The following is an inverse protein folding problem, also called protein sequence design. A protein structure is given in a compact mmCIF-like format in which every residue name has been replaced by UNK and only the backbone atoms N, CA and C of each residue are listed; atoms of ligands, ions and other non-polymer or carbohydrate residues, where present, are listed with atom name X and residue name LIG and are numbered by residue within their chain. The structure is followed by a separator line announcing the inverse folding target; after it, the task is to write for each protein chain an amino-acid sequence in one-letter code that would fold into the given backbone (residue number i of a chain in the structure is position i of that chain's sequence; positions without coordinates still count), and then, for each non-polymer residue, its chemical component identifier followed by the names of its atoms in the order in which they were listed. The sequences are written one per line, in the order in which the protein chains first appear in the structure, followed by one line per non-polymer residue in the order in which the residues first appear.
data_IF_780149707837
#
_entry.id   IF_780149707837
#
_cell.length_a   1.000
_cell.length_b   1.000
_cell.length_c   1.000
_cell.angle_alpha   90.00
_cell.angle_beta   90.00
_cell.angle_gamma   90.00
#
_symmetry.space_group_name_H-M   'P 1'
#
loop_
_entity.id
_entity.type
_entity.pdbx_description
1 polymer ?
#
# COMPACT_ATOMS: atom_id res chain seq x y z
N UNK A 1 4.36 15.33 20.29
CA UNK A 1 4.24 14.03 20.82
C UNK A 1 3.68 12.55 18.99
N UNK A 2 3.86 13.38 18.26
CA UNK A 2 3.51 12.50 17.05
C UNK A 2 4.91 12.10 16.22
N UNK A 3 6.07 12.55 17.07
CA UNK A 3 7.52 12.09 16.79
C UNK A 3 8.21 11.15 17.36
N UNK A 4 7.72 10.79 18.52
CA UNK A 4 7.97 9.67 19.65
C UNK A 4 7.24 8.53 19.00
N UNK A 5 6.08 8.46 18.56
CA UNK A 5 5.31 7.17 17.72
C UNK A 5 6.64 6.50 16.70
N UNK A 6 6.53 6.88 15.17
CA UNK A 6 7.47 6.81 14.47
C UNK A 6 8.61 6.26 14.56
N UNK A 7 9.43 6.98 15.21
CA UNK A 7 10.81 6.62 15.87
C UNK A 7 10.81 5.00 16.20
N UNK A 8 9.33 4.53 17.52
CA UNK A 8 8.97 3.37 18.51
C UNK A 8 8.63 2.22 17.21
N UNK A 9 8.12 2.54 16.36
CA UNK A 9 7.64 1.95 14.88
C UNK A 9 8.64 1.55 14.56
N UNK A 10 9.41 2.19 13.93
CA UNK A 10 10.93 1.91 13.28
C UNK A 10 11.29 1.10 13.80
N UNK A 11 11.28 1.12 15.01
CA UNK A 11 12.43 -0.14 16.08
C UNK A 11 12.13 -0.98 15.90
N UNK A 12 10.28 -1.16 15.90
CA UNK A 12 9.82 -2.24 16.10
C UNK A 12 9.51 -3.29 14.53
N UNK A 13 9.20 -2.35 13.55
CA UNK A 13 9.68 -2.97 12.25
C UNK A 13 11.33 -3.41 12.05
N UNK A 14 12.31 -2.79 12.43
CA UNK A 14 13.07 -3.33 12.37
C UNK A 14 13.85 -4.71 12.65
N UNK A 15 13.39 -4.69 13.77
CA UNK A 15 13.59 -6.00 14.46
C UNK A 15 12.77 -7.03 13.67
N UNK A 16 11.30 -6.64 13.43
CA UNK A 16 10.86 -8.17 12.88
C UNK A 16 10.73 -8.15 11.07
N UNK A 17 11.08 -7.17 10.18
CA UNK A 17 11.54 -7.53 9.06
C UNK A 17 12.45 -6.86 8.44
N UNK A 18 13.54 -6.18 9.52
CA UNK A 18 14.64 -6.56 8.87
C UNK A 18 15.58 -4.90 8.90
N UNK A 19 16.95 -4.70 8.73
CA UNK A 19 17.48 -3.44 9.03
C UNK A 19 17.56 -2.62 7.51
N UNK A 20 16.95 -3.29 6.78
CA UNK A 20 17.20 -2.55 5.15
C UNK A 20 15.55 -2.02 5.04
N UNK A 21 15.02 -2.07 5.49
CA UNK A 21 13.21 -1.29 5.49
C UNK A 21 12.97 0.30 5.66
N UNK A 22 12.50 1.06 4.79
CA UNK A 22 11.84 2.33 5.14
C UNK A 22 10.61 1.81 5.66
N UNK A 23 9.59 3.51 5.86
CA UNK A 23 8.20 3.38 6.20
C UNK A 23 7.65 4.38 5.23
N UNK A 24 6.59 3.06 4.75
CA UNK A 24 5.94 3.45 3.15
C UNK A 24 4.50 4.50 3.71
N UNK A 25 3.86 5.07 3.74
CA UNK A 25 2.68 5.88 3.65
C UNK A 25 1.64 5.45 3.12
N UNK A 26 0.76 4.68 2.98
CA UNK A 26 -0.31 3.82 2.71
C UNK A 26 -1.46 4.82 2.00
N UNK A 27 -1.53 6.18 2.56
CA UNK A 27 -1.86 6.90 2.39
C UNK A 27 -1.09 8.20 2.29
N UNK A 28 -0.57 8.54 1.28
CA UNK A 28 0.26 9.52 0.82
C UNK A 28 -0.44 10.94 1.71
N UNK A 29 1.07 11.68 2.75
CA UNK A 29 1.10 12.41 3.46
C UNK A 29 0.57 13.37 2.85
N UNK A 30 0.66 14.06 1.72
CA UNK A 30 -0.04 15.29 1.35
C UNK A 30 -1.50 14.49 0.57
N UNK A 31 -2.40 13.38 0.73
CA UNK A 31 -3.66 12.98 0.31
C UNK A 31 -4.27 12.74 1.64
N UNK A 32 -3.78 13.31 2.45
CA UNK A 32 -4.46 13.22 4.65
C UNK A 32 -5.16 14.54 4.99
N UNK A 33 -6.26 14.59 4.53
CA UNK A 33 -6.95 16.21 5.36
C UNK A 33 -6.38 16.30 6.48
N UNK A 34 -6.28 17.76 6.47
CA UNK A 34 -5.86 18.78 8.06
C UNK A 34 -6.99 18.08 8.89
N UNK A 35 -8.15 18.03 9.17
CA UNK A 35 -8.84 17.25 9.77
C UNK A 35 -8.22 15.60 10.44
N UNK A 36 -7.91 15.08 9.64
CA UNK A 36 -6.98 13.58 10.34
C UNK A 36 -5.68 13.72 10.25
N UNK A 37 -5.09 14.55 10.95
CA UNK A 37 -3.54 14.72 10.94
C UNK A 37 -2.43 13.70 11.60
N UNK A 38 -3.72 13.10 12.62
CA UNK A 38 -3.63 11.80 13.95
C UNK A 38 -3.00 10.79 13.22
N UNK A 39 -3.73 10.54 11.52
CA UNK A 39 -3.91 9.32 11.23
C UNK A 39 -2.02 9.28 10.21
N UNK A 40 -1.47 10.70 9.75
CA UNK A 40 -0.53 10.76 9.15
C UNK A 40 0.83 9.69 9.94
N UNK A 41 0.67 9.78 10.65
CA UNK A 41 1.80 8.98 11.02
C UNK A 41 1.37 7.65 11.81
N UNK A 42 0.44 7.24 12.08
CA UNK A 42 -0.17 5.95 12.44
C UNK A 42 0.20 5.07 12.24
N UNK A 43 0.31 3.92 13.21
CA UNK A 43 0.37 2.79 12.47
C UNK A 43 0.17 1.83 11.52
N UNK A 44 -1.60 2.61 11.55
CA UNK A 44 -2.21 1.74 10.42
C UNK A 44 -2.59 2.64 9.24
N UNK A 45 -1.50 3.95 9.09
CA UNK A 45 -0.96 4.18 7.76
C UNK A 45 0.35 3.78 6.83
N UNK A 46 1.44 3.01 8.03
CA UNK A 46 2.67 2.79 7.92
C UNK A 46 3.14 1.26 7.44
N UNK A 47 3.75 1.28 6.00
CA UNK A 47 4.02 -0.08 5.87
C UNK A 47 5.35 -0.29 6.24
N UNK A 48 6.46 -1.47 6.33
CA UNK A 48 7.77 -1.52 6.49
C UNK A 48 7.84 -2.08 5.25
N UNK A 49 8.52 -1.27 4.31
CA UNK A 49 8.62 -1.43 2.92
C UNK A 49 9.94 -1.79 2.60
N UNK A 50 11.21 -3.06 2.23
CA UNK A 50 12.81 -3.22 1.83
C UNK A 50 12.87 -1.43 0.61
N UNK A 51 14.10 -1.30 1.00
CA UNK A 51 14.09 0.09 0.66
C UNK A 51 14.23 0.28 -0.99
N UNK A 52 14.51 -0.41 -1.64
CA UNK A 52 14.50 -0.65 -3.42
C UNK A 52 13.46 -1.41 -3.88
N UNK A 53 12.93 -1.54 -3.01
CA UNK A 53 11.61 -1.83 -3.44
C UNK A 53 10.47 -1.04 -3.35
N UNK A 54 11.00 -0.35 -2.42
CA UNK A 54 9.55 1.41 -1.89
C UNK A 54 10.07 2.17 -3.38
N UNK A 55 11.55 2.33 -3.45
CA UNK A 55 11.85 3.53 -4.67
C UNK A 55 10.83 3.04 -6.15
N UNK A 56 11.27 1.50 -5.97
CA UNK A 56 10.47 0.75 -7.71
C UNK A 56 9.12 1.49 -7.52
N UNK A 57 8.54 1.01 -6.08
CA UNK A 57 6.92 1.11 -5.70
C UNK A 57 6.34 2.48 -6.47
N UNK A 58 7.38 3.45 -5.94
CA UNK A 58 7.03 5.04 -6.15
C UNK A 58 7.29 5.53 -7.69
N UNK A 59 8.11 4.59 -8.49
CA UNK A 59 8.25 4.61 -9.51
C UNK A 59 7.03 4.30 -10.72
N UNK A 60 6.48 3.47 -9.88
CA UNK A 60 5.06 2.84 -10.40
C UNK A 60 4.04 3.69 -10.74
N UNK A 61 3.41 4.03 -8.95
CA UNK A 61 2.51 4.16 -8.27
C UNK A 61 2.28 5.77 -7.69
N UNK A 62 3.18 6.85 -8.08
CA UNK A 62 3.45 8.11 -7.64
C UNK A 62 2.54 8.53 -6.93
N UNK A 63 2.38 8.53 -6.03
CA UNK A 63 1.63 9.19 -4.71
C UNK A 63 0.33 9.29 -4.86
N UNK A 64 -0.05 8.17 -5.59
CA UNK A 64 -1.20 7.00 -5.27
C UNK A 64 -1.75 6.72 -3.83
N UNK A 65 -2.53 6.44 -3.28
CA UNK A 65 -3.69 5.79 -1.94
C UNK A 65 -3.20 4.17 -2.63
N UNK A 66 -3.35 3.42 -1.61
CA UNK A 66 -3.06 2.51 -1.74
C UNK A 66 -4.58 1.22 -2.03
N UNK A 67 -5.58 2.20 -2.37
CA UNK A 67 -6.76 1.76 -2.52
C UNK A 67 -7.10 2.08 -4.29
N UNK A 68 -6.14 3.32 -4.62
CA UNK A 68 -6.15 4.02 -5.80
C UNK A 68 -5.23 2.62 -7.15
N UNK A 69 -4.26 2.29 -6.48
CA UNK A 69 -3.92 1.34 -7.01
C UNK A 69 -4.13 -0.20 -6.82
N UNK A 70 -4.97 -0.42 -5.98
CA UNK A 70 -5.76 -1.99 -6.07
C UNK A 70 -6.47 -1.73 -6.98
N UNK A 71 -8.09 -0.45 -7.26
CA UNK A 71 -8.67 -0.29 -8.23
C UNK A 71 -7.97 -0.32 -9.37
N UNK A 72 -6.87 0.24 -10.03
CA UNK A 72 -5.89 0.01 -11.21
C UNK A 72 -5.32 -0.97 -11.50
N UNK A 73 -5.08 -1.67 -10.51
CA UNK A 73 -3.96 -2.85 -10.74
C UNK A 73 -3.84 -3.72 -11.94
N UNK A 74 -5.07 -4.01 -12.21
CA UNK A 74 -4.56 -4.82 -13.62
C UNK A 74 -4.62 -4.50 -15.02
N UNK A 75 -5.43 -2.70 -14.71
CA UNK A 75 -5.52 -2.09 -16.01
C UNK A 75 -3.44 -1.79 -15.66
N UNK A 76 -2.51 -1.56 -15.13
CA UNK A 76 -1.61 -1.66 -15.16
C UNK A 76 -1.01 -2.24 -15.71
N UNK A 77 -0.85 -3.48 -14.87
CA UNK A 77 -0.57 -4.44 -15.28
C UNK A 77 -0.83 -4.86 -16.67
N UNK A 78 -1.23 -5.00 -17.29
CA UNK A 78 -2.05 -4.83 -18.45
C UNK A 78 -1.45 -4.14 -19.43
N UNK A 79 -1.03 -2.94 -19.48
CA UNK A 79 -0.45 -2.22 -19.82
C UNK A 79 1.06 -2.22 -19.93
N UNK A 80 1.44 -2.50 -18.92
CA UNK A 80 3.44 -3.19 -18.49
C UNK A 80 3.40 -4.26 -19.47
N UNK A 81 2.57 -5.51 -19.43
CA UNK A 81 2.97 -7.16 -19.64
C UNK A 81 2.43 -7.38 -20.72
N UNK A 82 0.74 -6.81 -21.39
CA UNK A 82 0.17 -7.56 -22.11
C UNK A 82 -0.24 -7.09 -24.07
N UNK A 83 -0.29 -5.77 -23.74
CA UNK A 83 0.44 -4.82 -25.00
C UNK A 83 1.47 -4.89 -25.25
N UNK A 84 1.94 -5.05 -26.67
CA UNK A 84 2.63 -5.03 -27.06
C UNK A 84 3.55 -3.83 -27.90
N UNK A 85 3.22 -2.58 -26.81
CA UNK A 85 3.66 -1.34 -26.98
C UNK A 85 5.35 -1.15 -26.16
N UNK A 86 6.16 -0.78 -27.28
CA UNK A 86 7.89 -0.14 -26.40
C UNK A 86 7.71 0.85 -25.69
N UNK A 87 6.72 1.91 -25.85
CA UNK A 87 6.66 2.98 -24.59
C UNK A 87 5.22 3.11 -24.20
N UNK A 88 5.31 3.53 -22.90
CA UNK A 88 3.88 3.56 -22.65
C UNK A 88 3.63 4.74 -21.43
N UNK A 89 2.93 5.63 -22.19
CA UNK A 89 2.32 6.62 -21.09
C UNK A 89 1.51 6.40 -19.62
N UNK A 90 2.19 6.90 -18.72
CA UNK A 90 1.59 5.92 -17.13
C UNK A 90 0.23 6.83 -17.09
N UNK A 91 -0.71 6.74 -17.47
CA UNK A 91 -1.92 7.59 -17.31
C UNK A 91 -2.91 6.98 -16.07
N UNK A 92 -2.44 6.08 -15.71
CA UNK A 92 -2.87 5.81 -13.92
C UNK A 92 -2.63 6.59 -12.88
N UNK A 93 -1.63 6.99 -13.87
CA UNK A 93 -0.73 8.24 -12.57
C UNK A 93 -1.68 9.70 -12.71
N UNK A 94 -2.89 9.53 -13.61
CA UNK A 94 -4.13 11.22 -13.29
C UNK A 94 -4.81 11.11 -12.39
N UNK A 95 -5.13 9.81 -10.93
CA UNK A 95 -5.33 9.91 -9.94
C UNK A 95 -4.97 10.86 -8.65
N UNK A 96 -3.49 10.99 -9.29
CA UNK A 96 -2.75 11.80 -8.20
C UNK A 96 -3.09 13.08 -8.11
N UNK A 97 -2.97 13.28 -6.61
CA UNK A 97 -3.48 14.68 -6.21
C UNK A 97 -2.98 15.37 -4.69
N UNK A 98 -2.76 16.36 -4.64
CA UNK A 98 -2.60 16.77 -3.03
C UNK A 98 -3.62 17.50 -2.43
N UNK A 99 -3.85 17.71 -1.35
CA UNK A 99 -5.32 17.56 -0.64
C UNK A 99 -4.83 19.08 0.15
N UNK A 100 -3.40 18.97 0.88
CA UNK A 100 -3.68 20.27 2.26
C UNK A 100 -2.10 20.47 2.25
N UNK A 101 -1.69 21.26 0.83
CA UNK A 101 -0.72 21.73 0.49
C UNK A 101 -0.61 23.59 0.34
N UNK A 102 0.27 24.60 0.39
CA UNK A 102 0.35 25.53 0.04
C UNK A 102 0.08 26.00 -1.34
N UNK A 103 -0.71 27.14 -2.04
CA UNK A 103 -0.93 27.29 -3.28
C UNK A 103 0.62 26.64 -4.56
N UNK A 104 1.35 27.20 -3.89
CA UNK A 104 2.82 26.99 -4.57
C UNK A 104 3.06 25.62 -4.81
N UNK A 105 3.09 24.65 -3.90
CA UNK A 105 3.05 23.14 -4.11
C UNK A 105 2.50 22.53 -4.94
N UNK A 106 0.84 22.91 -4.23
CA UNK A 106 -0.38 22.14 -5.74
C UNK A 106 0.46 22.47 -7.01
N UNK A 107 0.68 24.36 -7.57
CA UNK A 107 1.33 24.20 -8.77
C UNK A 107 1.97 23.34 -9.24
N UNK A 108 3.43 23.18 -8.81
CA UNK A 108 4.94 22.31 -8.70
C UNK A 108 4.36 21.07 -8.75
N UNK A 109 2.98 20.36 -8.10
CA UNK A 109 2.43 19.25 -8.20
C UNK A 109 2.09 18.89 -9.69
N UNK A 110 1.31 19.62 -9.85
CA UNK A 110 0.12 19.92 -11.21
C UNK A 110 1.04 19.99 -12.44
N UNK A 111 2.40 20.52 -12.43
CA UNK A 111 3.62 20.51 -13.44
C UNK A 111 4.05 19.44 -13.58
N UNK A 112 4.46 18.99 -12.75
CA UNK A 112 4.90 17.86 -12.46
C UNK A 112 4.19 16.11 -12.77
N UNK A 113 3.11 16.38 -12.80
CA UNK A 113 2.01 15.39 -12.98
C UNK A 113 1.77 15.55 -14.78
N UNK A 114 2.02 17.07 -14.64
CA UNK A 114 1.41 16.94 -16.32
C UNK A 114 3.14 16.49 -17.27
N UNK A 115 4.05 16.76 -17.17
CA UNK A 115 4.90 16.33 -17.23
C UNK A 115 4.92 14.66 -17.15
N UNK A 116 4.52 13.69 -15.98
CA UNK A 116 4.53 12.88 -16.13
C UNK A 116 3.76 12.02 -17.39
N UNK A 117 2.37 12.57 -17.01
CA UNK A 117 1.57 12.14 -17.83
C UNK A 117 1.70 12.26 -19.63
N UNK A 118 2.88 13.17 -19.83
CA UNK A 118 2.98 13.42 -21.28
C UNK A 118 4.68 12.49 -21.81
N UNK A 119 5.13 12.57 -20.84
CA UNK A 119 6.41 11.19 -20.62
C UNK A 119 6.04 9.69 -21.59
N UNK A 120 6.51 9.49 -22.33
CA UNK A 120 6.65 8.37 -22.48
C UNK A 120 7.74 6.59 -21.92
N UNK A 121 7.15 6.47 -21.20
CA UNK A 121 8.48 5.30 -20.64
C UNK A 121 9.00 3.99 -21.38
N UNK A 122 10.01 3.59 -21.58
CA UNK A 122 10.37 2.45 -21.86
C UNK A 122 9.13 1.15 -21.05
N UNK A 123 8.82 0.52 -22.18
CA UNK A 123 8.11 -0.64 -21.86
C UNK A 123 9.13 -1.37 -20.44
N UNK A 124 10.38 -1.83 -20.67
CA UNK A 124 11.09 -2.82 -20.48
C UNK A 124 11.95 -2.14 -18.84
N UNK A 125 11.59 -0.48 -18.55
CA UNK A 125 11.69 0.03 -17.48
C UNK A 125 10.92 -0.19 -16.51
N UNK A 126 9.52 -0.29 -16.81
CA UNK A 126 8.30 -0.05 -15.87
C UNK A 126 8.32 -1.78 -15.74
N UNK A 127 8.77 -2.45 -16.21
CA UNK A 127 8.60 -4.25 -16.20
C UNK A 127 9.41 -4.35 -15.26
N UNK A 128 10.82 -3.88 -15.49
CA UNK A 128 11.81 -4.00 -14.27
C UNK A 128 11.54 -3.33 -12.94
N UNK A 129 11.04 -2.00 -13.24
CA UNK A 129 10.02 -1.46 -11.92
C UNK A 129 8.71 -2.05 -11.09
N UNK A 130 8.33 -3.04 -11.53
CA UNK A 130 7.07 -3.64 -11.99
C UNK A 130 7.49 -5.28 -11.02
N UNK A 131 8.60 -5.50 -11.32
CA UNK A 131 9.50 -6.99 -11.13
C UNK A 131 10.05 -6.58 -9.78
N UNK A 132 11.00 -5.40 -9.63
CA UNK A 132 11.80 -4.83 -8.29
C UNK A 132 10.37 -4.55 -7.09
N UNK A 133 9.43 -4.48 -7.89
CA UNK A 133 8.09 -4.03 -6.43
C UNK A 133 7.59 -5.31 -6.12
N UNK A 134 7.10 -5.60 -6.69
CA UNK A 134 6.18 -7.34 -6.84
C UNK A 134 6.99 -8.78 -6.36
N UNK A 135 8.20 -8.61 -7.18
CA UNK A 135 9.17 -9.74 -6.85
C UNK A 135 8.56 -10.87 -7.74
N UNK A 136 7.86 -10.60 -9.05
CA UNK A 136 7.49 -11.20 -9.83
C UNK A 136 6.52 -10.18 -10.91
N UNK A 137 6.27 -11.15 -12.33
CA UNK A 137 5.24 -10.52 -13.46
C UNK A 137 3.66 -11.28 -12.93
N UNK A 138 3.38 -11.84 -11.66
CA UNK A 138 1.96 -12.29 -11.80
C UNK A 138 0.91 -11.24 -10.81
N UNK A 139 0.18 -11.12 -11.46
CA UNK A 139 -1.40 -10.29 -11.30
C UNK A 139 -1.63 -10.59 -10.17
N UNK A 140 -2.05 -12.24 -9.43
CA UNK A 140 -2.58 -12.34 -8.41
C UNK A 140 -1.81 -12.41 -7.14
N UNK A 141 -0.10 -12.49 -7.62
CA UNK A 141 0.90 -12.40 -6.70
C UNK A 141 1.18 -10.85 -6.48
N UNK A 142 0.56 -10.10 -7.47
CA UNK A 142 0.86 -8.49 -6.77
C UNK A 142 -0.54 -7.85 -6.28
N UNK A 143 -1.83 -8.67 -6.60
CA UNK A 143 -2.95 -8.36 -5.20
C UNK A 143 -3.25 -8.79 -3.99
N UNK A 144 -1.74 -9.87 -3.51
CA UNK A 144 -1.89 -10.87 -2.31
C UNK A 144 -0.76 -9.82 -1.36
N UNK A 145 0.35 -9.27 -2.39
CA UNK A 145 1.04 -8.37 -1.86
C UNK A 145 0.47 -6.98 -1.08
N UNK A 146 -0.22 -6.65 -2.59
CA UNK A 146 -1.52 -5.21 -1.97
C UNK A 146 -2.04 -5.68 -0.31
N UNK A 147 -3.28 -6.64 -0.36
CA UNK A 147 -3.74 -7.14 0.57
C UNK A 147 -2.69 -6.92 1.66
N UNK A 148 -1.50 -7.83 1.58
CA UNK A 148 -0.57 -7.49 2.99
C UNK A 148 0.06 -6.60 3.10
N UNK A 149 -0.13 -5.21 2.58
CA UNK A 149 0.26 -3.76 2.50
C UNK A 149 -1.10 -3.47 3.76
N UNK A 150 -2.03 -3.67 2.89
CA UNK A 150 -3.69 -3.15 3.55
C UNK A 150 -3.65 -4.11 4.92
N UNK A 151 -3.54 -4.93 5.02
CA UNK A 151 -3.60 -5.71 6.46
C UNK A 151 -2.73 -4.87 7.51
N UNK A 152 -1.54 -3.94 7.51
CA UNK A 152 -1.31 -2.68 8.38
C UNK A 152 -2.44 -1.94 8.42
N UNK A 153 -3.16 -1.49 7.73
CA UNK A 153 -4.36 -0.76 8.06
C UNK A 153 -5.60 -1.18 8.75
N UNK A 154 -5.70 -2.34 8.77
CA UNK A 154 -6.45 -3.24 9.64
C UNK A 154 -5.72 -3.68 10.89
N UNK A 155 -4.66 -4.10 10.85
CA UNK A 155 -3.91 -4.78 11.77
C UNK A 155 -2.74 -3.53 12.49
N UNK A 156 -2.47 -2.88 12.25
CA UNK A 156 -1.21 -1.24 12.58
C UNK A 156 0.04 -2.55 12.33
N UNK A 157 0.96 -2.42 13.82
CA UNK A 157 1.82 -2.91 14.16
C UNK A 157 2.17 -4.28 14.62
N UNK A 158 0.65 -4.69 15.03
CA UNK A 158 0.39 -6.32 15.46
C UNK A 158 0.63 -7.23 14.11
N UNK A 159 0.92 -6.70 12.68
CA UNK A 159 1.56 -7.29 11.82
C UNK A 159 3.01 -7.63 12.34
N UNK A 160 3.50 -7.03 12.81
CA UNK A 160 4.90 -7.47 13.11
C UNK A 160 4.83 -8.61 14.54
N UNK A 161 4.04 -8.82 15.39
CA UNK A 161 3.43 -9.86 16.01
C UNK A 161 2.37 -10.66 15.50
N UNK A 162 2.70 -11.67 14.48
CA UNK A 162 1.95 -12.92 14.13
C UNK A 162 1.25 -13.44 15.02
N UNK A 163 2.32 -14.06 15.70
CA UNK A 163 1.43 -15.14 16.73
C UNK A 163 0.66 -14.43 17.63
N UNK A 164 -0.03 -13.29 18.01
CA UNK A 164 -0.91 -12.83 18.51
C UNK A 164 -2.15 -12.79 17.31
N UNK A 165 -1.89 -12.26 15.76
CA UNK A 165 -2.61 -12.74 15.29
C UNK A 165 -3.06 -14.15 14.55
N UNK A 166 -2.93 -14.95 14.99
CA UNK A 166 -3.00 -16.61 14.98
C UNK A 166 -4.00 -16.79 15.83
N UNK A 167 -4.22 -16.15 17.04
CA UNK A 167 -4.98 -16.45 18.36
C UNK A 167 -6.16 -15.48 17.88
N UNK A 168 -7.74 -16.31 17.74
CA UNK A 168 -8.66 -15.98 17.00
C UNK A 168 -9.79 -14.59 17.61
N UNK A 169 -9.24 -14.80 19.20
CA UNK A 169 -10.24 -14.18 19.84
C UNK A 169 -9.53 -12.21 19.91
N UNK A 170 -7.93 -12.58 19.34
CA UNK A 170 -7.38 -11.68 19.31
C UNK A 170 -7.43 -11.17 17.75
N UNK A 171 -7.55 -11.73 16.48
CA UNK A 171 -7.73 -11.57 15.29
C UNK A 171 -9.32 -10.84 15.53
N UNK A 172 -10.42 -11.58 15.64
CA UNK A 172 -11.79 -11.04 16.35
C UNK A 172 -11.82 -9.97 16.83
N UNK A 173 -11.14 -9.48 17.83
CA UNK A 173 -11.29 -8.18 18.59
C UNK A 173 -10.52 -7.10 17.56
N UNK A 174 -9.49 -7.14 16.79
CA UNK A 174 -9.12 -6.38 16.01
C UNK A 174 -9.99 -6.16 14.85
N UNK A 175 -10.94 -7.08 13.70
CA UNK A 175 -11.71 -6.75 13.16
C UNK A 175 -12.75 -5.66 13.44
N UNK A 176 -13.07 -6.55 14.80
CA UNK A 176 -14.67 -5.70 14.97
C UNK A 176 -13.98 -4.51 15.57
N UNK A 177 -12.70 -3.99 15.89
CA UNK A 177 -12.20 -2.52 15.95
C UNK A 177 -11.90 -1.98 14.71
N UNK A 178 -11.30 -2.64 13.74
CA UNK A 178 -11.29 -1.91 12.12
C UNK A 178 -12.55 -1.75 11.77
N UNK A 179 -13.78 -2.42 11.45
CA UNK A 179 -15.23 -1.78 11.28
C UNK A 179 -15.45 -0.93 11.64
N UNK A 180 -15.39 -0.41 12.83
CA UNK A 180 -15.74 0.87 13.69
C UNK A 180 -14.91 1.69 13.01
N UNK A 181 -14.08 2.02 12.11
CA UNK A 181 -13.38 3.36 11.40
C UNK A 181 -13.09 3.13 9.95
N UNK A 182 -14.18 4.01 9.21
CA UNK A 182 -14.52 3.91 7.98
C UNK A 182 -13.20 3.43 7.03
N UNK A 183 -12.28 4.21 7.49
CA UNK A 183 -11.11 4.06 6.34
C UNK A 183 -10.66 2.30 6.60
N UNK A 184 -11.03 1.39 7.25
CA UNK A 184 -10.18 0.40 7.92
C UNK A 184 -11.38 -0.77 7.62
N UNK A 185 -12.42 0.17 8.13
CA UNK A 185 -13.32 -1.27 7.23
C UNK A 185 -14.04 -1.30 5.57
N UNK A 186 -13.52 0.27 4.89
CA UNK A 186 -13.35 -0.03 3.28
C UNK A 186 -11.62 -0.93 3.39
N UNK A 187 -11.32 -0.84 4.04
CA UNK A 187 -10.07 -2.10 4.24
C UNK A 187 -10.30 -3.31 3.99
N UNK A 188 -11.22 -3.57 5.26
CA UNK A 188 -11.77 -5.27 5.25
C UNK A 188 -12.18 -5.77 3.80
N UNK A 189 -13.28 -4.93 3.23
CA UNK A 189 -13.91 -4.97 2.26
C UNK A 189 -12.93 -5.26 0.53
N UNK A 190 -11.73 -4.67 0.36
CA UNK A 190 -10.98 -4.75 -0.31
C UNK A 190 -10.10 -6.48 0.19
N UNK A 191 -9.71 -5.96 0.96
CA UNK A 191 -9.11 -7.62 1.64
C UNK A 191 -9.63 -8.90 1.68
N UNK A 192 -10.83 -8.96 1.88
CA UNK A 192 -11.88 -10.05 2.35
C UNK A 192 -12.89 -10.00 1.37
N UNK A 193 -13.33 -9.29 0.79
CA UNK A 193 -14.34 -9.46 -0.22
C UNK A 193 -16.08 -8.98 0.15
N UNK A 194 -16.05 -8.77 1.31
CA UNK A 194 -17.27 -8.73 2.15
C UNK A 194 -17.15 -7.88 3.42
N UNK A 195 -17.92 -6.57 3.41
CA UNK A 195 -17.73 -6.03 5.04
C UNK A 195 -18.54 -6.82 5.86
N UNK A 196 -19.46 -8.04 5.83
CA UNK A 196 -20.07 -9.45 6.52
C UNK A 196 -19.26 -10.23 6.38
N UNK A 197 -17.96 -10.43 6.22
CA UNK A 197 -17.09 -11.90 6.15
C UNK A 197 -17.47 -12.58 7.25
N UNK A 198 -17.43 -13.88 7.51
CA UNK A 198 -17.02 -14.75 8.67
C UNK A 198 -16.19 -14.63 9.16
N UNK A 199 -15.49 -14.74 10.56
CA UNK A 199 -14.50 -14.10 11.01
C UNK A 199 -13.57 -15.19 10.55
N UNK A 200 -13.99 -16.84 10.07
CA UNK A 200 -13.48 -18.23 9.49
C UNK A 200 -13.27 -18.04 8.52
N UNK A 201 -13.49 -16.90 7.56
CA UNK A 201 -13.94 -16.75 6.10
C UNK A 201 -12.44 -15.74 6.41
N UNK A 202 -12.12 -14.57 7.09
CA UNK A 202 -11.53 -13.67 7.02
C UNK A 202 -10.36 -14.31 7.11
N UNK A 203 -10.06 -15.18 8.57
CA UNK A 203 -8.67 -15.86 9.27
C UNK A 203 -8.51 -16.59 8.04
N UNK A 204 -9.00 -17.22 7.01
CA UNK A 204 -8.89 -18.23 5.85
C UNK A 204 -8.10 -17.31 4.59
N UNK A 205 -8.74 -16.71 4.04
CA UNK A 205 -8.00 -15.40 3.24
C UNK A 205 -6.75 -14.77 4.39
N UNK A 206 -6.49 -14.41 5.25
CA UNK A 206 -5.60 -14.04 5.67
C UNK A 206 -4.12 -15.05 5.91
N UNK A 207 -4.53 -16.09 6.53
CA UNK A 207 -3.62 -17.24 6.28
C UNK A 207 -2.85 -18.01 4.67
N UNK A 208 -3.70 -17.47 3.79
CA UNK A 208 -3.41 -17.55 2.40
C UNK A 208 -2.67 -16.71 1.87
N UNK A 209 -3.26 -15.42 2.11
CA UNK A 209 -1.90 -14.14 1.94
C UNK A 209 -0.52 -14.05 2.70
N UNK A 210 -0.28 -14.58 4.36
CA UNK A 210 0.78 -15.02 4.81
C UNK A 210 1.71 -15.94 4.07
N UNK A 211 0.98 -16.91 3.90
CA UNK A 211 1.67 -17.97 3.57
C UNK A 211 2.04 -17.43 1.98
N UNK A 212 1.79 -16.86 1.24
CA UNK A 212 2.26 -16.28 -0.14
C UNK A 212 3.26 -15.56 0.31
N UNK A 213 3.06 -14.92 0.37
CA UNK A 213 4.29 -13.82 1.02
C UNK A 213 5.32 -14.53 1.82
N UNK A 214 5.29 -15.49 2.82
CA UNK A 214 6.24 -15.98 3.28
C UNK A 214 7.34 -16.99 2.77
N UNK A 215 6.45 -17.24 1.63
CA UNK A 215 7.15 -18.23 0.05
C UNK A 215 8.56 -17.34 -0.67
N UNK A 216 7.78 -15.79 -0.64
CA UNK A 216 9.17 -14.90 -1.46
C UNK A 216 9.94 -14.19 -0.97
#
# INVERSE_FOLDING_TARGET
MAGKSLKRLRRLYRSSFGDKITLDHLIPKSRIPKSQKSFKNDEFNIFPFEQNRHEAWHSLFWNMTIFEIWESLDQIHNLIFRFRQEKICPVWLNVCRVENETVQNIVIFEEKKTRLLTELFQTNYLQKKWLHCFKGKDIKAARNFLKYKMFFMIFGRKMADRKYLLSDDNFQKMILQAASRPIRKRTILYCFGSEAISLSGAKIIFNEVMSDISRR
#
